data_IF_336338472045
#
_entry.id   IF_336338472045
#
_cell.length_a   1.000
_cell.length_b   1.000
_cell.length_c   1.000
_cell.angle_alpha   90.00
_cell.angle_beta   90.00
_cell.angle_gamma   90.00
#
_symmetry.space_group_name_H-M   'P 1'
#
loop_
_entity.id
_entity.type
_entity.pdbx_description
1 polymer ?
#
# COMPACT_ATOMS: atom_id res chain seq x y z
N UNK A 1 -15.25 -1.16 3.33
CA UNK A 1 -16.63 -1.30 4.19
C UNK A 1 -17.06 -2.57 4.90
N UNK A 2 -17.56 -3.49 4.77
CA UNK A 2 -17.08 -4.61 5.75
C UNK A 2 -16.39 -4.30 6.88
N UNK A 3 -14.81 -4.50 6.59
CA UNK A 3 -13.91 -4.77 7.93
C UNK A 3 -14.41 -3.14 8.97
N UNK A 4 -14.84 -2.06 8.50
CA UNK A 4 -14.52 -0.84 9.42
C UNK A 4 -15.86 -1.31 10.13
N UNK A 5 -16.98 -2.24 10.08
CA UNK A 5 -18.17 -2.39 10.72
C UNK A 5 -17.80 -3.44 11.68
N UNK A 6 -17.03 -4.24 10.99
CA UNK A 6 -16.13 -5.68 11.65
C UNK A 6 -15.51 -4.86 13.12
N UNK A 7 -15.15 -4.07 12.53
CA UNK A 7 -14.23 -3.26 13.81
C UNK A 7 -14.84 -2.48 14.70
N UNK A 8 -16.12 -2.17 14.47
CA UNK A 8 -17.12 -1.86 14.96
C UNK A 8 -17.63 0.22 15.15
N UNK A 9 -16.50 0.22 13.69
CA UNK A 9 -17.11 1.76 13.02
C UNK A 9 -18.30 1.99 12.80
N UNK A 10 -18.13 3.26 12.85
CA UNK A 10 -19.91 4.00 12.33
C UNK A 10 -19.26 4.26 10.46
N UNK A 11 -19.78 3.50 10.15
CA UNK A 11 -19.66 4.37 8.55
C UNK A 11 -20.87 4.83 7.79
N UNK A 12 -20.65 6.01 7.76
CA UNK A 12 -21.20 7.00 6.98
C UNK A 12 -20.95 7.51 5.56
N UNK A 13 -21.96 6.80 4.47
CA UNK A 13 -21.19 7.20 2.97
C UNK A 13 -22.52 7.84 2.93
N UNK A 14 -21.71 9.13 1.95
CA UNK A 14 -22.32 10.64 1.70
C UNK A 14 -21.76 11.24 0.13
N UNK A 15 -22.23 11.31 -0.88
CA UNK A 15 -21.92 12.23 -1.77
C UNK A 15 -21.62 13.94 -1.26
N UNK A 16 -20.53 14.37 -1.75
CA UNK A 16 -21.10 15.83 -1.09
C UNK A 16 -20.55 16.01 0.29
N UNK A 17 -19.64 14.96 1.05
CA UNK A 17 -19.81 15.23 2.19
C UNK A 17 -19.36 16.03 2.60
N UNK A 18 -18.19 16.82 2.44
CA UNK A 18 -17.44 18.52 2.68
C UNK A 18 -19.01 19.26 2.73
N UNK A 19 -19.73 19.36 1.94
CA UNK A 19 -21.07 20.29 2.19
C UNK A 19 -22.10 19.84 3.14
N UNK A 20 -22.42 18.85 3.77
CA UNK A 20 -23.04 18.37 4.88
C UNK A 20 -22.61 18.89 6.15
N UNK A 21 -23.80 20.18 6.66
CA UNK A 21 -23.68 20.16 8.48
C UNK A 21 -23.80 19.24 9.29
N UNK A 22 -24.43 17.79 8.90
CA UNK A 22 -23.91 16.98 9.95
C UNK A 22 -22.47 16.72 10.41
N UNK A 23 -21.87 16.77 8.94
CA UNK A 23 -20.43 15.58 9.39
C UNK A 23 -19.73 16.85 9.51
N UNK A 24 -20.60 18.25 9.01
CA UNK A 24 -18.81 19.22 9.61
C UNK A 24 -19.33 19.37 11.29
N UNK A 25 -20.37 19.52 11.85
CA UNK A 25 -21.20 18.98 13.37
C UNK A 25 -20.20 17.97 13.82
N UNK A 26 -19.79 17.00 13.27
CA UNK A 26 -19.85 15.39 13.81
C UNK A 26 -18.13 15.59 13.77
N UNK A 27 -17.44 16.56 12.78
CA UNK A 27 -16.15 16.67 12.97
C UNK A 27 -15.47 17.49 14.14
N UNK A 28 -16.18 18.96 14.27
CA UNK A 28 -16.10 19.60 15.24
C UNK A 28 -16.01 19.56 16.63
N UNK A 29 -17.10 18.45 16.76
CA UNK A 29 -17.11 17.91 17.97
C UNK A 29 -15.89 16.34 18.11
N UNK A 30 -15.18 16.07 17.56
CA UNK A 30 -14.53 15.34 17.63
C UNK A 30 -13.13 15.38 18.18
N UNK A 31 -12.64 14.00 18.89
CA UNK A 31 -11.05 14.75 19.49
C UNK A 31 -9.70 14.41 18.73
N UNK A 32 -10.25 14.19 17.31
CA UNK A 32 -9.13 13.98 16.32
C UNK A 32 -10.04 13.47 15.14
N UNK A 33 -9.70 14.29 13.76
CA UNK A 33 -10.12 14.23 12.88
C UNK A 33 -8.69 14.08 11.57
N UNK A 34 -8.76 12.60 11.63
CA UNK A 34 -8.02 11.71 10.00
C UNK A 34 -8.82 12.54 8.83
N UNK A 35 -7.78 12.88 7.96
CA UNK A 35 -8.31 13.08 6.82
C UNK A 35 -6.81 12.20 5.87
N UNK A 36 -7.97 11.36 5.33
CA UNK A 36 -6.89 9.89 4.54
C UNK A 36 -6.61 10.51 3.01
N UNK A 37 -5.60 10.63 2.61
CA UNK A 37 -5.56 10.96 1.03
C UNK A 37 -5.01 12.19 0.91
N UNK A 38 -4.64 12.85 -0.33
CA UNK A 38 -4.76 13.99 -0.97
C UNK A 38 -5.61 14.77 -1.05
N UNK A 39 -6.85 13.74 -1.43
CA UNK A 39 -7.95 13.74 -2.04
C UNK A 39 -8.75 14.82 -0.92
N UNK A 40 -8.77 14.39 -0.17
CA UNK A 40 -9.25 15.05 1.17
C UNK A 40 -8.88 17.05 1.37
N UNK A 41 -8.25 17.39 0.64
CA UNK A 41 -7.49 18.69 0.83
C UNK A 41 -8.82 19.80 0.83
N UNK A 42 -9.64 19.42 0.25
CA UNK A 42 -10.71 20.52 0.82
C UNK A 42 -11.23 20.57 1.77
N UNK A 43 -11.44 19.04 2.87
CA UNK A 43 -11.94 19.15 4.23
C UNK A 43 -11.02 19.96 4.74
N UNK A 44 -9.76 19.24 4.55
CA UNK A 44 -8.72 19.79 5.39
C UNK A 44 -8.22 21.42 5.39
N UNK A 45 -8.88 21.90 4.09
CA UNK A 45 -8.82 23.94 3.97
C UNK A 45 -10.26 24.28 4.95
N UNK A 46 -10.91 23.20 4.96
CA UNK A 46 -12.23 23.91 5.75
C UNK A 46 -12.16 23.47 7.22
N UNK A 47 -11.40 22.58 7.62
CA UNK A 47 -10.95 22.31 9.35
C UNK A 47 -9.91 23.30 9.40
N UNK A 48 -9.26 24.10 8.19
CA UNK A 48 -7.96 24.89 8.98
C UNK A 48 -8.55 26.31 9.51
N UNK A 49 -7.86 26.18 11.04
CA UNK A 49 -8.12 27.27 12.17
C UNK A 49 -9.37 26.88 13.19
N UNK A 50 -9.74 25.50 12.92
CA UNK A 50 -10.88 25.14 13.94
C UNK A 50 -10.27 24.67 14.80
N UNK A 51 -11.15 24.58 16.04
CA UNK A 51 -10.73 23.96 17.36
C UNK A 51 -9.79 22.16 17.50
N UNK A 52 -10.76 21.78 16.82
CA UNK A 52 -10.35 20.36 16.13
C UNK A 52 -9.21 20.06 15.76
N UNK A 53 -8.07 19.08 16.55
CA UNK A 53 -6.99 18.86 15.76
C UNK A 53 -7.66 17.98 14.53
N UNK A 54 -6.95 18.17 13.66
CA UNK A 54 -6.25 17.71 12.18
C UNK A 54 -5.03 16.91 12.28
N UNK A 55 -5.39 15.16 11.49
CA UNK A 55 -3.81 14.49 10.95
C UNK A 55 -4.38 14.39 9.75
N UNK A 56 -3.40 15.20 8.58
CA UNK A 56 -3.75 15.01 7.48
C UNK A 56 -2.50 13.87 6.63
N UNK A 57 -3.04 12.32 6.15
CA UNK A 57 -2.14 10.72 6.24
C UNK A 57 -2.25 11.24 4.83
N UNK A 58 -0.94 11.15 4.01
CA UNK A 58 -0.70 11.34 2.59
C UNK A 58 0.00 9.87 2.48
N UNK A 59 -0.79 9.06 1.36
CA UNK A 59 0.22 7.71 0.83
C UNK A 59 -0.81 7.82 -0.86
N UNK A 60 -0.48 8.79 -0.65
CA UNK A 60 -0.72 9.40 -2.83
C UNK A 60 0.69 9.60 -3.39
N UNK A 61 0.56 8.96 -4.63
CA UNK A 61 1.79 8.80 -5.48
C UNK A 61 1.62 10.11 -6.38
N UNK A 62 2.58 10.57 -7.08
CA UNK A 62 2.81 11.66 -7.53
C UNK A 62 2.56 11.77 -8.77
N UNK A 63 1.27 11.16 -9.57
CA UNK A 63 0.54 10.86 -10.58
C UNK A 63 -0.76 12.13 -9.98
N UNK A 64 -1.23 11.48 -8.95
CA UNK A 64 -2.66 12.24 -8.37
C UNK A 64 -2.30 13.73 -8.14
N UNK A 65 -0.80 14.15 -8.01
CA UNK A 65 -0.90 15.52 -7.73
C UNK A 65 -1.34 16.35 -8.57
N UNK A 66 -0.80 16.87 -9.92
CA UNK A 66 -1.49 17.58 -10.64
C UNK A 66 -2.94 17.95 -10.84
N UNK A 67 -3.67 16.99 -10.57
CA UNK A 67 -5.39 16.85 -10.28
C UNK A 67 -5.97 17.48 -9.57
N UNK A 68 -5.18 17.79 -8.24
CA UNK A 68 -5.70 18.13 -7.09
C UNK A 68 -5.39 19.44 -6.59
N UNK A 69 -3.33 19.92 -7.21
CA UNK A 69 -3.06 20.71 -6.88
C UNK A 69 -3.51 22.35 -6.09
N UNK A 70 -4.56 22.21 -7.25
CA UNK A 70 -5.49 23.54 -6.94
C UNK A 70 -6.31 23.63 -5.53
N UNK A 71 -6.43 22.68 -5.43
CA UNK A 71 -7.82 22.45 -4.12
C UNK A 71 -6.44 22.19 -2.84
N UNK A 72 -4.88 21.90 -2.27
CA UNK A 72 -4.01 22.04 -1.81
C UNK A 72 -3.89 23.74 -0.91
N UNK A 73 -4.43 23.96 0.73
CA UNK A 73 -4.29 25.06 0.52
C UNK A 73 -3.09 25.83 1.03
N UNK A 74 -2.37 26.86 0.93
CA UNK A 74 -1.39 27.30 0.83
C UNK A 74 -0.31 27.70 1.87
N UNK A 75 -1.34 27.13 2.93
CA UNK A 75 -1.21 27.39 4.47
C UNK A 75 -2.14 26.59 5.29
N UNK A 76 -1.33 26.04 6.49
CA UNK A 76 -2.13 25.49 6.99
C UNK A 76 -1.97 25.66 8.40
N UNK A 77 -3.46 25.54 9.01
CA UNK A 77 -3.86 26.39 10.35
C UNK A 77 -3.00 25.68 11.18
N UNK A 78 -2.42 26.12 12.34
CA UNK A 78 -1.80 25.62 13.94
C UNK A 78 -2.36 24.18 14.23
N UNK A 79 -3.95 23.93 13.89
CA UNK A 79 -4.42 22.34 14.00
C UNK A 79 -4.78 21.71 13.32
N UNK A 80 -3.96 21.71 12.45
CA UNK A 80 -3.25 20.56 11.20
C UNK A 80 -2.14 19.93 11.45
N UNK A 81 -1.93 18.74 11.37
CA UNK A 81 -0.23 17.93 11.41
C UNK A 81 -0.60 17.20 9.98
N UNK A 82 0.36 17.14 9.46
CA UNK A 82 0.72 16.58 7.66
C UNK A 82 1.53 15.47 8.00
N UNK A 83 1.14 14.37 7.68
CA UNK A 83 1.51 12.87 7.89
C UNK A 83 1.62 12.44 6.34
N UNK A 84 3.04 11.65 5.87
CA UNK A 84 3.58 10.60 4.89
C UNK A 84 3.87 8.99 5.27
N UNK A 85 3.21 8.18 4.73
CA UNK A 85 3.68 6.77 4.83
C UNK A 85 5.02 6.86 4.64
N UNK A 86 5.79 7.71 4.14
CA UNK A 86 7.18 7.73 3.91
C UNK A 86 7.88 8.72 3.03
N UNK A 87 9.25 8.90 2.32
CA UNK A 87 9.56 10.05 1.50
C UNK A 87 9.27 10.46 0.53
N UNK A 88 8.50 8.84 -0.27
CA UNK A 88 7.76 8.84 -1.44
C UNK A 88 6.45 10.00 -1.44
N UNK A 89 5.96 9.42 -1.19
CA UNK A 89 4.82 10.25 0.00
C UNK A 89 4.91 11.96 -0.27
N UNK A 90 5.86 12.11 0.60
CA UNK A 90 6.61 13.47 1.27
C UNK A 90 6.50 14.49 -0.17
N UNK A 91 7.76 13.91 -0.83
CA UNK A 91 8.02 13.84 -2.05
C UNK A 91 6.93 14.35 -3.21
N UNK A 92 5.72 13.57 -3.29
CA UNK A 92 4.91 14.08 -4.04
C UNK A 92 4.50 15.19 -3.88
N UNK A 93 3.74 15.62 -2.19
CA UNK A 93 3.70 16.50 -1.96
C UNK A 93 4.24 17.84 -1.99
N UNK A 94 5.65 17.55 -1.61
CA UNK A 94 6.73 18.91 -1.57
C UNK A 94 6.86 19.39 -3.48
N UNK A 95 6.52 18.31 -4.42
CA UNK A 95 6.45 18.85 -5.38
C UNK A 95 5.34 20.08 -5.99
N UNK A 96 4.13 20.32 -5.05
CA UNK A 96 3.55 21.08 -5.29
C UNK A 96 3.26 22.36 -4.26
N UNK A 97 3.81 21.52 -2.88
CA UNK A 97 3.81 22.62 -1.70
C UNK A 97 5.39 22.20 -0.81
N UNK A 98 6.19 22.88 -1.38
CA UNK A 98 7.85 22.54 -0.78
C UNK A 98 7.87 22.86 0.67
N UNK A 99 7.36 23.83 1.29
CA UNK A 99 7.27 24.30 2.57
C UNK A 99 6.16 23.89 3.32
N UNK A 100 5.80 22.76 3.22
CA UNK A 100 5.26 22.20 4.18
C UNK A 100 6.16 21.42 4.94
N UNK A 101 6.13 21.28 6.54
CA UNK A 101 6.28 20.25 6.88
C UNK A 101 5.45 18.83 7.38
N UNK A 102 6.11 18.02 6.83
CA UNK A 102 5.70 16.44 6.58
C UNK A 102 6.47 15.66 7.70
N UNK A 103 5.82 14.53 8.58
CA UNK A 103 6.56 13.89 9.48
C UNK A 103 6.05 12.53 8.96
N UNK A 104 7.13 11.46 8.96
CA UNK A 104 6.69 9.81 8.69
C UNK A 104 5.67 9.51 9.84
N UNK A 105 4.88 8.55 9.39
CA UNK A 105 3.87 7.68 9.37
C UNK A 105 3.66 6.64 8.95
N UNK A 106 4.59 5.63 9.11
CA UNK A 106 4.25 4.61 7.86
C UNK A 106 3.69 3.70 8.58
N UNK A 107 2.11 3.29 7.75
CA UNK A 107 1.10 2.22 8.25
C UNK A 107 1.33 1.21 8.80
N UNK A 108 0.66 0.75 9.72
CA UNK A 108 1.56 -0.82 10.55
C UNK A 108 0.70 -1.61 10.24
N UNK A 109 0.96 -3.14 9.76
CA UNK A 109 0.38 -4.17 9.17
C UNK A 109 0.16 -5.47 11.10
N UNK A 110 -0.46 -6.19 11.10
CA UNK A 110 -0.89 -7.16 11.69
C UNK A 110 0.31 -8.07 11.40
N UNK A 111 0.82 -8.78 12.76
CA UNK A 111 1.14 -9.84 12.10
C UNK A 111 0.67 -11.53 12.05
N UNK A 112 0.53 -11.23 10.48
CA UNK A 112 -0.29 -12.50 10.66
C UNK A 112 0.97 -14.28 9.88
N UNK A 113 1.73 -13.70 10.49
CA UNK A 113 2.69 -15.40 9.74
C UNK A 113 2.19 -16.66 10.44
N UNK A 114 1.91 -15.96 11.80
CA UNK A 114 1.52 -17.47 12.68
C UNK A 114 0.27 -17.55 12.97
N UNK A 115 -0.91 -16.90 11.91
CA UNK A 115 -1.96 -17.53 11.71
C UNK A 115 -2.37 -18.54 10.59
N UNK A 116 -3.41 -18.93 11.06
CA UNK A 116 -3.85 -20.49 10.13
C UNK A 116 -5.17 -19.57 9.13
N UNK A 117 -4.40 -19.86 7.83
CA UNK A 117 -4.64 -19.26 6.51
C UNK A 117 -5.22 -20.61 5.13
N UNK A 118 -5.71 -20.52 4.47
CA UNK A 118 -6.58 -21.40 3.74
C UNK A 118 -4.97 -21.78 2.58
N UNK A 119 -4.27 -22.92 2.28
CA UNK A 119 -3.68 -23.10 1.55
C UNK A 119 -3.63 -23.26 0.64
N UNK A 120 -2.85 -22.21 -0.57
CA UNK A 120 -2.93 -21.41 -2.53
C UNK A 120 -2.04 -22.48 -3.03
N UNK A 121 -2.81 -23.54 -3.67
CA UNK A 121 -1.81 -24.32 -4.74
C UNK A 121 -1.21 -23.53 -5.83
N UNK A 122 0.25 -23.83 -5.44
CA UNK A 122 1.58 -23.29 -6.07
C UNK A 122 2.21 -24.43 -7.28
N UNK A 123 1.36 -25.79 -7.21
CA UNK A 123 2.41 -26.73 -7.63
C UNK A 123 2.59 -26.60 -9.13
N UNK A 124 1.71 -25.94 -9.75
CA UNK A 124 1.85 -25.15 -11.16
C UNK A 124 3.30 -24.18 -11.52
N UNK A 125 3.85 -23.80 -10.12
CA UNK A 125 5.41 -23.30 -10.37
C UNK A 125 6.60 -24.53 -10.57
N UNK A 126 6.42 -25.70 -10.18
CA UNK A 126 6.81 -26.90 -10.48
C UNK A 126 8.25 -26.87 -9.50
N UNK A 127 7.91 -25.93 -8.27
CA UNK A 127 8.84 -26.54 -7.34
C UNK A 127 9.87 -25.39 -7.12
N UNK A 128 9.92 -24.77 -8.28
CA UNK A 128 11.60 -23.64 -8.82
C UNK A 128 10.97 -22.59 -7.73
N UNK A 129 12.25 -21.66 -7.59
CA UNK A 129 11.98 -20.23 -6.86
C UNK A 129 11.06 -19.34 -7.82
N UNK A 130 10.30 -18.83 -7.09
CA UNK A 130 8.66 -18.20 -7.52
C UNK A 130 9.46 -16.85 -7.07
N UNK A 131 9.06 -15.48 -8.38
CA UNK A 131 8.90 -14.76 -7.95
C UNK A 131 7.72 -14.13 -8.39
N UNK A 132 7.21 -13.10 -7.52
CA UNK A 132 5.85 -12.52 -7.47
C UNK A 132 5.36 -11.44 -7.18
N UNK A 133 4.71 -10.50 -8.72
CA UNK A 133 3.82 -9.13 -8.00
C UNK A 133 2.86 -9.25 -7.84
N UNK A 134 2.25 -8.25 -7.19
CA UNK A 134 0.70 -8.29 -7.04
C UNK A 134 0.56 -6.94 -6.74
N UNK A 135 -1.15 -6.81 -7.78
CA UNK A 135 -1.66 -5.14 -7.57
C UNK A 135 -2.37 -5.37 -9.34
N UNK A 136 -2.96 -3.85 -9.41
CA UNK A 136 -3.89 -3.86 -10.22
C UNK A 136 -2.84 -3.36 -11.27
N UNK A 137 -3.38 -3.80 -12.99
CA UNK A 137 -2.21 -3.99 -13.97
C UNK A 137 -2.27 -2.15 -14.56
N UNK A 138 -1.87 -1.61 -14.30
CA UNK A 138 -1.80 0.03 -14.44
C UNK A 138 -0.25 0.34 -14.92
N UNK A 139 0.36 1.39 -15.98
CA UNK A 139 1.30 2.02 -16.14
C UNK A 139 2.69 2.57 -14.65
N UNK A 140 1.79 2.72 -13.60
CA UNK A 140 2.42 2.92 -12.87
C UNK A 140 2.80 2.04 -12.13
N UNK A 141 2.78 0.74 -11.97
CA UNK A 141 3.04 -0.47 -11.37
C UNK A 141 4.03 -1.23 -12.65
N UNK A 142 4.07 -0.59 -13.72
CA UNK A 142 5.59 -1.20 -14.06
C UNK A 142 5.65 -2.77 -13.94
N UNK A 143 4.26 -3.77 -14.96
CA UNK A 143 4.59 -5.25 -14.94
C UNK A 143 5.04 -5.66 -16.02
N UNK A 144 4.91 -3.75 -17.60
CA UNK A 144 5.91 -4.00 -18.91
C UNK A 144 7.20 -3.95 -18.18
N UNK A 145 7.45 -3.39 -17.08
CA UNK A 145 9.32 -3.03 -16.89
C UNK A 145 9.71 -5.12 -16.35
N UNK A 146 8.80 -5.52 -15.54
CA UNK A 146 8.83 -6.41 -14.99
C UNK A 146 9.04 -7.76 -16.49
N UNK A 147 7.82 -7.72 -16.84
CA UNK A 147 7.85 -8.63 -18.17
C UNK A 147 9.31 -8.42 -19.09
N UNK A 148 9.84 -7.18 -19.44
CA UNK A 148 10.89 -6.88 -19.90
C UNK A 148 12.06 -7.53 -19.57
N UNK A 149 12.24 -6.98 -18.00
CA UNK A 149 13.35 -7.91 -17.60
C UNK A 149 13.67 -9.44 -17.91
N UNK A 150 11.98 -10.21 -17.21
CA UNK A 150 12.33 -11.71 -17.87
C UNK A 150 12.59 -11.75 -19.10
N UNK A 151 11.80 -11.39 -19.97
CA UNK A 151 12.50 -12.11 -21.34
C UNK A 151 14.10 -11.45 -21.83
N UNK A 152 14.82 -10.41 -20.81
CA UNK A 152 16.00 -10.26 -21.01
C UNK A 152 17.06 -11.12 -19.95
N UNK A 153 16.34 -12.07 -19.50
CA UNK A 153 17.05 -13.17 -18.72
C UNK A 153 17.76 -14.28 -19.91
N UNK A 154 19.18 -14.79 -19.52
CA UNK A 154 19.49 -15.70 -19.85
C UNK A 154 18.44 -17.23 -20.22
N UNK A 155 18.53 -17.82 -20.91
CA UNK A 155 17.38 -18.81 -21.13
C UNK A 155 17.90 -20.19 -20.07
N UNK A 156 18.76 -20.48 -19.67
CA UNK A 156 18.80 -21.14 -18.76
C UNK A 156 18.80 -20.66 -17.44
N UNK A 157 18.84 -19.14 -16.91
CA UNK A 157 18.43 -18.74 -15.59
C UNK A 157 17.03 -18.61 -15.69
N UNK A 158 16.32 -18.53 -16.67
CA UNK A 158 15.17 -18.36 -16.83
C UNK A 158 14.29 -19.64 -16.41
N UNK A 159 14.76 -20.59 -17.22
CA UNK A 159 14.03 -21.76 -16.95
C UNK A 159 14.39 -22.45 -15.42
N UNK A 160 15.48 -21.60 -14.21
CA UNK A 160 15.24 -22.18 -13.12
C UNK A 160 14.31 -21.49 -12.30
N UNK A 161 13.42 -20.08 -12.70
CA UNK A 161 12.78 -19.72 -12.00
C UNK A 161 11.34 -19.84 -12.30
N UNK A 162 10.16 -19.49 -11.78
CA UNK A 162 8.70 -19.30 -11.98
C UNK A 162 8.12 -17.96 -11.46
N UNK A 163 7.61 -16.98 -12.51
CA UNK A 163 7.10 -16.21 -12.44
C UNK A 163 5.69 -15.90 -12.65
N UNK A 164 5.17 -14.72 -11.02
CA UNK A 164 3.63 -15.15 -10.74
C UNK A 164 3.73 -13.20 -10.82
N UNK A 165 2.24 -13.19 -11.43
CA UNK A 165 1.75 -12.03 -11.73
C UNK A 165 -0.03 -12.24 -11.25
N UNK A 166 0.18 -11.40 -9.94
CA UNK A 166 -1.64 -11.52 -9.63
C UNK A 166 -1.96 -9.77 -9.90
N UNK A 167 -3.37 -10.02 -10.22
CA UNK A 167 -4.16 -8.48 -10.07
C UNK A 167 -5.02 -8.38 -11.69
N UNK A 168 -5.94 -7.44 -11.58
CA UNK A 168 -6.84 -7.38 -12.39
C UNK A 168 -6.57 -6.04 -13.37
N UNK A 169 -6.49 -6.39 -14.40
CA UNK A 169 -6.41 -5.18 -15.46
C UNK A 169 -7.10 -3.95 -15.42
N UNK A 170 -6.10 -2.81 -15.42
CA UNK A 170 -6.96 -1.26 -15.37
C UNK A 170 -6.88 -0.95 -16.33
N UNK A 171 -5.45 -1.33 -16.98
CA UNK A 171 -5.10 -0.89 -18.73
C UNK A 171 -4.83 -2.09 -19.09
N UNK A 172 -4.94 -2.07 -20.63
CA UNK A 172 -4.83 -2.95 -21.66
C UNK A 172 -3.52 -3.53 -21.20
N UNK A 173 -2.69 -2.28 -22.00
CA UNK A 173 -1.45 -2.10 -21.97
C UNK A 173 -0.61 -2.98 -21.40
N UNK A 174 -0.82 -3.03 -19.93
CA UNK A 174 -0.02 -3.92 -19.04
C UNK A 174 -0.50 -4.99 -19.08
N UNK A 175 -1.77 -5.31 -19.40
CA UNK A 175 -2.18 -6.77 -19.36
C UNK A 175 -1.77 -7.39 -20.61
N UNK A 176 -1.81 -7.11 -21.79
CA UNK A 176 -1.54 -7.58 -23.16
C UNK A 176 0.00 -7.67 -23.09
N UNK A 177 0.95 -6.50 -22.19
CA UNK A 177 2.28 -7.19 -21.94
C UNK A 177 2.39 -8.80 -21.49
N UNK A 178 1.78 -8.68 -20.02
CA UNK A 178 1.43 -9.88 -19.15
C UNK A 178 1.27 -11.41 -20.32
N UNK A 179 0.04 -10.97 -20.95
CA UNK A 179 -0.52 -12.10 -21.70
C UNK A 179 0.25 -12.49 -22.47
N UNK A 180 1.44 -11.64 -23.47
CA UNK A 180 2.19 -12.08 -24.56
C UNK A 180 2.82 -12.67 -23.71
N UNK A 181 4.10 -12.68 -22.60
CA UNK A 181 4.83 -12.89 -21.97
C UNK A 181 4.69 -14.66 -21.05
N UNK A 182 3.66 -14.36 -20.87
CA UNK A 182 2.81 -15.75 -20.69
C UNK A 182 2.46 -16.75 -21.87
N UNK A 183 2.06 -16.47 -22.95
CA UNK A 183 1.93 -16.73 -24.22
C UNK A 183 3.34 -17.80 -24.77
N UNK A 184 4.50 -16.44 -24.40
CA UNK A 184 5.73 -17.02 -25.12
C UNK A 184 6.96 -18.28 -23.51
N UNK A 185 6.09 -17.93 -22.69
CA UNK A 185 7.15 -18.90 -21.69
C UNK A 185 5.96 -19.34 -20.52
N UNK A 186 5.04 -20.12 -21.40
CA UNK A 186 3.94 -21.08 -20.75
C UNK A 186 4.38 -22.19 -19.36
N UNK A 187 5.64 -22.48 -19.42
CA UNK A 187 6.33 -23.61 -18.13
C UNK A 187 6.25 -22.76 -17.12
N UNK A 188 6.64 -21.49 -17.28
CA UNK A 188 7.94 -20.34 -16.61
C UNK A 188 6.29 -19.12 -15.57
N UNK A 189 5.75 -18.67 -16.33
CA UNK A 189 5.16 -17.58 -16.44
C UNK A 189 3.37 -17.65 -16.32
N UNK A 190 3.15 -17.09 -15.29
CA UNK A 190 1.53 -17.14 -14.35
C UNK A 190 1.16 -16.29 -14.63
N UNK A 191 -0.22 -15.77 -14.35
CA UNK A 191 -1.34 -14.74 -14.41
C UNK A 191 -2.64 -15.64 -13.80
N UNK A 192 -2.72 -14.80 -12.28
CA UNK A 192 -3.85 -14.58 -11.99
C UNK A 192 -4.42 -13.83 -11.52
N UNK A 193 -6.01 -13.94 -12.05
CA UNK A 193 -6.80 -12.51 -12.36
C UNK A 193 -6.84 -11.78 -10.86
N UNK A 194 -7.04 -12.66 -9.50
CA UNK A 194 -7.32 -12.44 -8.52
C UNK A 194 -7.33 -13.61 -7.20
N UNK A 195 -6.17 -12.70 -6.43
CA UNK A 195 -6.45 -14.11 -5.16
C UNK A 195 -7.65 -13.46 -3.60
N UNK A 196 -7.87 -14.18 -2.74
CA UNK A 196 -8.71 -13.73 -1.93
C UNK A 196 -7.50 -13.36 -0.96
N UNK A 197 -7.44 -13.01 0.47
CA UNK A 197 -6.69 -12.26 1.73
C UNK A 197 -6.08 -13.65 2.19
N UNK A 198 -6.77 -14.77 2.36
CA UNK A 198 -5.89 -16.04 2.89
C UNK A 198 -5.06 -16.69 1.84
N UNK A 199 -5.17 -16.55 0.47
CA UNK A 199 -4.69 -17.10 -0.53
C UNK A 199 -3.20 -16.07 -0.69
N UNK A 200 -3.23 -14.78 -0.93
CA UNK A 200 -2.55 -13.90 -0.63
C UNK A 200 -1.38 -14.20 0.68
N UNK A 201 -1.93 -14.41 1.61
CA UNK A 201 -1.35 -14.80 2.85
C UNK A 201 -0.47 -15.93 2.31
N UNK A 202 -0.97 -16.99 2.14
CA UNK A 202 -0.17 -18.35 1.29
C UNK A 202 0.73 -18.04 0.02
N UNK A 203 0.28 -17.37 -0.79
CA UNK A 203 1.33 -17.00 -1.53
C UNK A 203 2.43 -16.38 -1.07
N UNK A 204 2.67 -15.36 -0.14
CA UNK A 204 3.96 -14.53 0.84
C UNK A 204 4.43 -15.85 1.62
N UNK A 205 4.02 -16.64 2.62
CA UNK A 205 4.46 -17.98 2.98
C UNK A 205 5.27 -18.41 2.21
N UNK A 206 5.04 -18.42 0.70
CA UNK A 206 5.56 -19.82 -0.14
C UNK A 206 6.65 -19.07 -1.48
N UNK A 207 6.20 -17.86 -1.89
CA UNK A 207 7.39 -17.34 -3.01
C UNK A 207 8.31 -17.04 -2.05
N UNK A 208 9.51 -17.43 -3.31
CA UNK A 208 10.83 -17.35 -2.52
C UNK A 208 11.21 -15.32 -2.31
N UNK A 209 10.78 -14.69 -3.63
CA UNK A 209 10.97 -12.75 -3.36
C UNK A 209 9.88 -12.48 -4.35
N UNK A 210 9.74 -11.26 -3.61
CA UNK A 210 8.69 -10.38 -4.16
C UNK A 210 9.65 -9.36 -5.63
N UNK A 211 8.85 -8.67 -6.83
CA UNK A 211 9.28 -8.05 -7.80
C UNK A 211 8.08 -6.85 -7.64
N UNK A 212 8.82 -5.55 -6.66
CA UNK A 212 8.37 -3.88 -7.39
C UNK A 212 8.57 -3.18 -8.21
N UNK A 213 8.32 -3.32 -8.93
CA UNK A 213 9.05 -2.64 -10.64
C UNK A 213 7.75 -1.43 -10.84
N UNK A 214 7.44 -0.87 -9.83
CA UNK A 214 6.45 0.54 -9.96
C UNK A 214 7.18 1.76 -10.27
N UNK A 215 6.62 2.66 -11.19
CA UNK A 215 7.23 3.87 -11.77
C UNK A 215 7.10 4.64 -10.49
N UNK A 216 5.74 5.04 -9.46
CA UNK A 216 5.32 5.53 -8.54
C UNK A 216 4.81 4.62 -7.65
N UNK A 217 4.99 4.17 -6.71
CA UNK A 217 4.41 3.49 -5.31
C UNK A 217 4.59 4.45 -4.18
N UNK A 218 3.83 5.38 -3.98
CA UNK A 218 4.29 5.79 -1.95
C UNK A 218 4.47 4.60 -0.95
N UNK A 219 4.20 3.75 -1.19
CA UNK A 219 4.36 2.51 -0.26
C UNK A 219 3.58 0.80 -0.60
N UNK A 220 4.01 0.03 -1.56
CA UNK A 220 3.66 -1.11 -1.44
C UNK A 220 3.27 -2.51 -0.91
N UNK A 221 1.91 -2.14 -0.45
CA UNK A 221 1.43 -3.05 0.55
C UNK A 221 1.79 -4.19 0.71
N UNK A 222 1.89 -4.83 -0.97
CA UNK A 222 2.58 -6.40 -0.87
C UNK A 222 4.01 -6.35 -0.69
N UNK A 223 4.31 -5.71 -0.66
CA UNK A 223 5.86 -6.54 -0.30
C UNK A 223 6.54 -6.01 1.24
N UNK A 224 5.30 -5.21 2.14
CA UNK A 224 5.57 -5.05 3.26
C UNK A 224 4.82 -6.55 4.06
N UNK A 225 3.64 -6.96 3.31
CA UNK A 225 2.75 -7.91 3.46
C UNK A 225 4.12 -9.67 3.14
N UNK A 226 5.30 -9.50 2.24
CA UNK A 226 6.44 -10.40 1.81
C UNK A 226 7.14 -10.50 3.42
N UNK A 227 7.88 -9.09 3.63
CA UNK A 227 8.05 -8.78 4.98
C UNK A 227 7.63 -9.35 6.45
N UNK A 228 6.31 -9.58 6.54
CA UNK A 228 5.82 -10.15 7.33
C UNK A 228 6.14 -11.93 7.37
N UNK A 229 6.22 -12.65 6.52
CA UNK A 229 6.88 -13.94 6.07
C UNK A 229 8.30 -13.86 6.04
N UNK A 230 9.00 -12.59 5.79
CA UNK A 230 10.86 -12.92 5.97
C UNK A 230 10.93 -13.12 4.32
N UNK A 231 10.19 -12.44 3.25
CA UNK A 231 10.46 -12.60 2.09
C UNK A 231 11.17 -11.04 1.83
N UNK A 232 12.34 -11.44 0.78
CA UNK A 232 13.15 -10.29 0.32
C UNK A 232 12.39 -9.76 -1.04
N UNK A 233 12.46 -8.61 -1.10
CA UNK A 233 11.94 -7.78 -2.62
C UNK A 233 12.93 -7.00 -2.96
N UNK A 234 12.73 -7.28 -4.45
CA UNK A 234 13.28 -6.75 -5.59
C UNK A 234 12.32 -5.53 -5.80
N UNK A 235 12.56 -4.05 -5.49
CA UNK A 235 11.72 -3.07 -5.67
C UNK A 235 12.79 -1.66 -6.56
N UNK A 236 12.01 -0.99 -6.86
CA UNK A 236 12.50 0.05 -7.91
C UNK A 236 12.53 1.48 -7.02
N UNK A 237 13.64 2.07 -7.07
CA UNK A 237 13.95 3.19 -6.42
C UNK A 237 12.73 4.22 -6.22
N UNK A 238 11.32 4.22 -7.55
CA UNK A 238 10.61 4.74 -7.36
C UNK A 238 9.42 4.29 -6.52
N UNK A 239 9.75 3.80 -5.15
CA UNK A 239 9.07 3.08 -4.57
C UNK A 239 9.51 3.69 -3.01
N UNK A 240 8.08 4.11 -2.50
CA UNK A 240 8.72 4.36 -0.54
C UNK A 240 9.25 3.47 0.27
N UNK A 241 9.47 2.15 0.11
CA UNK A 241 9.83 0.88 0.12
C UNK A 241 11.34 0.97 -0.03
N UNK A 242 11.57 1.53 -0.89
CA UNK A 242 12.92 1.40 -1.36
C UNK A 242 14.03 2.11 -0.49
N UNK A 243 13.60 3.75 0.12
CA UNK A 243 14.54 4.02 1.38
C UNK A 243 14.76 3.17 2.68
N UNK A 244 14.20 2.27 2.84
CA UNK A 244 14.45 1.36 4.13
C UNK A 244 14.82 0.13 3.87
N UNK A 245 14.62 -0.15 2.41
CA UNK A 245 15.57 -1.67 2.45
C UNK A 245 17.21 -1.06 1.84
N UNK A 246 18.08 -2.34 2.63
CA UNK A 246 19.52 -2.66 2.72
C UNK A 246 20.37 -3.77 2.10
N UNK A 247 20.52 -3.34 1.02
CA UNK A 247 20.77 -3.56 -0.13
C UNK A 247 21.61 -5.14 0.15
N UNK A 248 21.33 -6.27 -0.38
CA UNK A 248 21.69 -7.36 -0.41
C UNK A 248 21.57 -8.00 1.19
N UNK A 249 20.32 -7.37 2.06
CA UNK A 249 20.76 -7.71 3.89
C UNK A 249 18.97 -8.11 3.31
N UNK A 250 18.01 -7.38 3.21
CA UNK A 250 16.98 -7.39 3.41
C UNK A 250 16.13 -7.63 1.95
N UNK A 251 16.55 -7.02 0.82
CA UNK A 251 16.13 -7.09 -0.52
C UNK A 251 17.23 -5.99 -1.48
N UNK A 252 16.53 -5.85 -2.57
CA UNK A 252 17.63 -4.94 -3.43
C UNK A 252 16.59 -4.11 -4.08
N UNK A 253 17.47 -2.91 -4.51
CA UNK A 253 16.75 -1.93 -4.78
C UNK A 253 17.30 -1.73 -6.36
N UNK A 254 16.41 -1.81 -7.06
CA UNK A 254 16.83 -0.96 -8.84
C UNK A 254 17.10 0.06 -9.53
N UNK A 255 17.56 0.97 -10.21
CA UNK A 255 17.69 2.30 -10.79
C UNK A 255 16.18 2.20 -11.61
N UNK A 256 15.61 3.52 -11.82
CA UNK A 256 14.49 3.85 -12.68
C UNK A 256 14.25 2.78 -13.73
N UNK A 257 13.14 2.95 -14.25
CA UNK A 257 12.37 1.99 -15.32
C UNK A 257 12.70 1.14 -16.13
N UNK A 258 14.25 0.39 -15.91
CA UNK A 258 15.46 -0.18 -16.31
C UNK A 258 15.21 -1.21 -16.26
N UNK A 259 14.70 -2.06 -17.51
CA UNK A 259 14.55 -3.62 -17.34
C UNK A 259 15.85 -3.89 -17.45
N UNK A 260 16.89 -3.84 -18.00
CA UNK A 260 18.69 -4.37 -17.72
C UNK A 260 18.93 -4.51 -16.49
N UNK A 261 18.79 -3.25 -15.46
CA UNK A 261 19.02 -3.06 -14.19
C UNK A 261 17.91 -4.14 -13.31
N UNK A 262 16.69 -4.53 -13.45
CA UNK A 262 16.08 -5.45 -12.74
C UNK A 262 16.00 -6.81 -13.15
N UNK A 263 16.80 -7.24 -14.38
CA UNK A 263 17.34 -8.37 -14.73
C UNK A 263 18.55 -8.81 -14.87
N UNK A 264 19.68 -7.60 -13.86
CA UNK A 264 20.35 -8.40 -13.60
C UNK A 264 20.57 -8.55 -12.12
N UNK A 265 19.63 -8.26 -11.65
CA UNK A 265 19.02 -8.26 -9.52
C UNK A 265 18.18 -9.39 -9.47
N UNK A 266 17.37 -10.09 -10.86
CA UNK A 266 16.37 -11.42 -11.00
C UNK A 266 17.74 -12.57 -11.30
N UNK A 267 18.27 -12.39 -11.94
CA UNK A 267 19.47 -13.61 -12.59
C UNK A 267 20.22 -13.88 -11.11
N UNK A 268 20.83 -12.89 -10.81
CA UNK A 268 21.39 -12.46 -9.37
C UNK A 268 20.46 -13.86 -8.22
N UNK A 269 19.28 -13.40 -8.30
CA UNK A 269 18.44 -13.85 -7.13
C UNK A 269 18.16 -15.30 -7.47
N UNK A 270 18.23 -15.69 -8.39
CA UNK A 270 17.74 -17.15 -9.17
C UNK A 270 18.80 -18.06 -8.55
N UNK A 271 19.67 -17.66 -9.31
CA UNK A 271 20.92 -18.04 -9.18
C UNK A 271 21.80 -18.59 -7.60
N UNK A 272 21.10 -17.98 -6.68
CA UNK A 272 21.02 -17.64 -5.11
C UNK A 272 20.08 -17.71 -4.63
N UNK A 273 19.40 -18.45 -4.78
CA UNK A 273 18.37 -19.15 -3.20
C UNK A 273 18.29 -18.84 -2.10
N UNK A 274 19.76 -19.53 -2.03
CA UNK A 274 20.09 -19.83 -0.50
C UNK A 274 20.46 -18.65 0.20
N UNK A 275 21.20 -17.53 -0.80
CA UNK A 275 21.25 -16.58 0.03
C UNK A 275 20.17 -15.50 0.37
N UNK A 276 19.11 -15.71 -0.61
CA UNK A 276 17.63 -14.78 -0.45
C UNK A 276 16.81 -15.68 0.73
N UNK A 277 17.06 -17.19 1.04
CA UNK A 277 16.55 -17.67 2.57
C UNK A 277 17.20 -17.01 3.60
N UNK A 278 18.48 -16.73 3.35
CA UNK A 278 19.16 -16.19 4.70
C UNK A 278 18.98 -14.86 4.97
N UNK A 279 18.19 -13.99 4.06
CA UNK A 279 17.92 -12.73 4.38
C UNK A 279 16.19 -12.78 5.57
N UNK A 280 16.14 -13.70 5.54
CA UNK A 280 14.70 -14.02 5.96
C UNK A 280 14.76 -13.28 7.42
N UNK A 281 15.86 -13.79 8.28
CA UNK A 281 15.61 -12.43 9.61
C UNK A 281 15.53 -11.02 9.35
N UNK A 282 16.52 -10.66 8.57
CA UNK A 282 16.86 -9.16 8.26
C UNK A 282 15.23 -8.80 7.57
N UNK A 283 14.64 -9.33 7.08
CA UNK A 283 13.22 -8.78 6.44
C UNK A 283 12.30 -9.28 7.69
N UNK A 284 12.36 -9.97 8.33
CA UNK A 284 11.51 -9.72 9.31
C UNK A 284 11.59 -8.78 10.51
N UNK A 285 13.09 -8.34 10.43
CA UNK A 285 13.56 -7.29 11.44
C UNK A 285 13.03 -5.82 11.05
N UNK A 286 13.45 -5.98 9.23
CA UNK A 286 12.50 -4.62 8.62
C UNK A 286 11.33 -4.20 9.12
N UNK A 287 10.62 -5.57 8.89
CA UNK A 287 8.67 -5.27 9.35
C UNK A 287 8.55 -4.91 10.54
N UNK A 288 9.18 -5.80 11.17
CA UNK A 288 8.56 -5.27 13.21
C UNK A 288 9.35 -3.86 13.61
N UNK A 289 10.43 -3.15 13.27
CA UNK A 289 10.72 -2.40 13.11
C UNK A 289 10.16 -1.12 12.52
N UNK A 290 9.31 -1.10 11.73
CA UNK A 290 8.87 -0.35 10.37
C UNK A 290 7.42 -0.72 10.42
N UNK A 291 6.60 -1.28 10.25
CA UNK A 291 5.42 -1.77 9.51
C UNK A 291 4.61 -2.61 10.55
N UNK A 292 5.37 -2.83 11.89
CA UNK A 292 4.33 -3.67 12.84
C UNK A 292 3.06 -2.16 13.16
N UNK A 293 2.34 -2.93 13.92
CA UNK A 293 1.15 -2.46 15.12
C UNK A 293 2.01 -1.36 15.86
N UNK A 294 3.09 -2.24 16.81
CA UNK A 294 3.93 -1.51 17.53
C UNK A 294 4.81 -0.66 16.99
N UNK A 295 5.46 -0.35 15.46
CA UNK A 295 6.19 0.37 15.01
C UNK A 295 5.13 1.63 14.69
N UNK A 296 4.10 1.57 13.78
CA UNK A 296 3.26 2.67 13.83
C UNK A 296 3.10 3.12 15.08
N UNK A 297 2.19 2.57 16.04
CA UNK A 297 2.09 3.02 17.37
C UNK A 297 2.88 4.20 17.94
N UNK A 298 4.68 3.84 18.08
CA UNK A 298 5.64 4.21 18.53
C UNK A 298 5.82 5.27 17.71
N UNK A 299 5.58 5.60 16.45
CA UNK A 299 5.68 6.81 15.55
C UNK A 299 4.60 7.38 15.51
N UNK A 300 3.59 7.37 15.85
CA UNK A 300 2.20 7.83 16.23
C UNK A 300 2.24 8.94 17.44
N UNK A 301 2.97 7.95 18.60
CA UNK A 301 2.84 8.70 20.40
C UNK A 301 4.12 9.73 20.27
N UNK A 302 5.32 9.14 19.67
CA UNK A 302 6.71 10.19 19.84
C UNK A 302 6.05 11.29 19.11
N UNK A 303 5.70 11.60 17.87
CA UNK A 303 4.73 13.03 16.91
C UNK A 303 3.84 13.78 17.90
N UNK A 304 3.44 13.26 19.32
CA UNK A 304 2.61 13.92 19.90
C UNK A 304 3.03 14.50 20.95
N UNK A 305 4.41 14.53 21.31
CA UNK A 305 5.01 15.99 22.40
C UNK A 305 4.88 16.92 22.20
N UNK A 306 4.25 17.68 20.98
CA UNK A 306 3.82 18.79 20.83
C UNK A 306 2.57 19.19 20.73
N UNK A 307 1.76 18.35 20.17
CA UNK A 307 -0.32 18.64 19.97
C UNK A 307 -1.04 18.59 20.98
N UNK A 308 -0.80 17.50 21.52
CA UNK A 308 -1.84 16.63 22.06
C UNK A 308 -1.76 16.37 22.99
N UNK A 309 -1.96 17.13 24.48
CA UNK A 309 -1.73 16.81 25.55
C UNK A 309 -2.76 16.09 26.70
N UNK A 310 -3.83 16.23 25.88
CA UNK A 310 -4.93 15.89 26.54
C UNK A 310 -5.76 13.94 25.61
N UNK A 311 -5.30 13.63 24.98
CA UNK A 311 -5.69 12.19 24.75
C UNK A 311 -5.13 11.54 25.95
N UNK A 312 -5.70 11.37 26.61
CA UNK A 312 -5.34 10.09 27.98
C UNK A 312 -5.42 8.76 27.88
N UNK A 313 -5.88 8.23 26.34
CA UNK A 313 -5.72 6.65 26.28
C UNK A 313 -6.05 6.76 24.59
N UNK A 314 -5.59 5.31 23.99
CA UNK A 314 -5.51 5.31 22.66
C UNK A 314 -7.14 4.46 22.39
N UNK A 315 -8.18 5.27 22.48
CA UNK A 315 -9.53 4.83 22.28
C UNK A 315 -9.96 5.41 20.46
N UNK A 316 -10.00 4.41 20.05
CA UNK A 316 -10.99 4.46 18.93
C UNK A 316 -12.66 4.91 19.41
N UNK A 317 -12.15 5.84 19.19
CA UNK A 317 -13.90 6.42 19.44
C UNK A 317 -14.98 5.51 19.13
N UNK A 318 -15.71 4.94 20.32
CA UNK A 318 -17.04 4.71 20.33
C UNK A 318 -17.72 5.62 20.64
N UNK A 319 -18.56 5.97 19.96
CA UNK A 319 -19.74 6.61 20.19
C UNK A 319 -20.34 6.37 20.93
N UNK A 320 -21.20 7.20 21.55
CA UNK A 320 -22.30 6.18 22.54
C UNK A 320 -23.69 6.21 21.70
N UNK A 321 -24.08 4.81 21.84
CA UNK A 321 -25.33 4.46 20.78
C UNK A 321 -26.06 5.41 20.79
N UNK A 322 -26.21 6.12 19.80
CA UNK A 322 -27.66 6.74 19.14
C UNK A 322 -28.88 5.86 19.48
N UNK A 323 -29.29 5.80 20.31
CA UNK A 323 -30.53 5.15 19.99
C UNK A 323 -31.75 5.37 18.60
N UNK A 324 -31.36 4.44 17.50
CA UNK A 324 -31.74 4.47 16.41
C UNK A 324 -33.65 4.64 16.54
N UNK A 325 -34.24 5.84 16.36
CA UNK A 325 -35.35 5.95 16.65
C UNK A 325 -35.64 5.43 14.73
N UNK A 326 -36.30 4.31 14.75
CA UNK A 326 -36.84 3.03 13.32
C UNK A 326 -37.58 4.15 12.70
N UNK A 327 -37.24 5.05 11.98
CA UNK A 327 -38.08 5.71 10.89
C UNK A 327 -38.82 4.75 9.46
N UNK A 328 -39.90 4.29 9.39
CA UNK A 328 -40.19 3.09 8.80
C UNK A 328 -39.91 3.74 7.05
N UNK A 329 -40.48 2.20 6.38
CA UNK A 329 -40.75 2.17 5.25
C UNK A 329 -40.34 3.05 4.16
N UNK A 330 -39.56 3.25 3.22
CA UNK A 330 -39.40 3.22 1.80
C UNK A 330 -38.44 2.32 1.00
N UNK A 331 -39.24 1.91 0.18
CA UNK A 331 -38.80 0.89 -1.02
C UNK A 331 -37.70 0.92 -1.74
N UNK A 332 -36.97 -0.37 -1.52
CA UNK A 332 -35.86 -0.65 -2.79
C UNK A 332 -35.87 0.13 -4.51
N UNK A 333 -34.48 0.82 -4.45
CA UNK A 333 -34.44 0.24 -6.03
C UNK A 333 -32.69 0.37 -5.97
N UNK A 334 -31.69 -0.75 -6.34
CA UNK A 334 -30.43 -0.93 -6.24
C UNK A 334 -30.09 -0.36 -7.36
N UNK A 335 -28.96 0.10 -7.73
CA UNK A 335 -28.36 0.61 -8.84
C UNK A 335 -26.87 -0.56 -8.72
N UNK A 336 -26.34 -0.54 -10.22
CA UNK A 336 -25.30 -1.59 -9.80
C UNK A 336 -23.85 -1.27 -9.50
N UNK A 337 -22.88 -2.39 -9.23
CA UNK A 337 -21.76 -2.45 -9.06
C UNK A 337 -21.15 -1.32 -9.43
N UNK A 338 -20.56 -0.64 -8.02
CA UNK A 338 -19.46 -0.15 -8.08
C UNK A 338 -18.67 -0.54 -6.86
N UNK A 339 -17.56 -1.24 -7.30
CA UNK A 339 -16.35 -1.81 -6.73
C UNK A 339 -15.31 -0.72 -6.63
N UNK A 340 -15.28 -0.60 -5.10
CA UNK A 340 -14.22 0.31 -4.82
C UNK A 340 -13.19 -0.55 -4.64
N UNK A 341 -11.79 -0.47 -4.72
CA UNK A 341 -10.93 -1.29 -4.04
C UNK A 341 -10.10 -0.64 -3.10
N UNK A 342 -9.89 -1.41 -2.16
CA UNK A 342 -8.48 -0.97 -0.96
C UNK A 342 -7.15 -1.50 -1.68
#
# INVERSE_FOLDING_TARGET
MPLFLEAGATVITRKGCVQSPLLWGLALCADLVLANTVVEARAVRALSGARVPVLWWLHDAFAGYPHIAHQIPRELGENIRLYSVGSHAANAMHSVRPEFNIRPLIYGLPDYAAEKFSHYDLSYAGGRPLFATVGSFENRKGQDIFCKAIRLLPPETMKKASFLFVGKAAEAEMMDAVRSLTADCPDNVFYVKRLTRDEIKSLMAQCTCLVCASRDDPMPTFVTEGLIFGKPAIVSEHTGTAGLITEGVDGFVYEDDDPEKLAERLAWAIEHPEKLAAMRPACRELYESHYSKQAFFRQFTTGRKGAYRRISSPFFITLPKLRTKKFGGCSTNTPPDCDILS
#
